data_IF_555296747819
#
_entry.id   IF_555296747819
#
_cell.length_a   1.000
_cell.length_b   1.000
_cell.length_c   1.000
_cell.angle_alpha   90.00
_cell.angle_beta   90.00
_cell.angle_gamma   90.00
#
_symmetry.space_group_name_H-M   'P 1'
#
loop_
_entity.id
_entity.type
_entity.pdbx_description
1 polymer ?
#
# COMPACT_ATOMS: atom_id res chain seq x y z
N UNK A 1 0.25 18.60 -0.26
CA UNK A 1 1.55 18.67 0.04
C UNK A 1 1.97 17.04 0.54
N UNK A 2 2.76 16.57 -0.14
CA UNK A 2 3.54 15.05 0.47
C UNK A 2 4.24 15.19 1.50
N UNK A 3 4.15 14.69 3.10
CA UNK A 3 4.42 14.62 4.07
C UNK A 3 4.45 12.78 4.64
N UNK A 4 4.37 12.14 3.75
CA UNK A 4 4.38 10.37 4.18
C UNK A 4 4.16 9.53 2.97
N UNK A 5 4.98 8.60 2.94
CA UNK A 5 4.94 7.34 2.47
C UNK A 5 4.82 6.05 3.09
N UNK A 6 3.98 5.74 2.47
CA UNK A 6 4.12 3.81 2.65
C UNK A 6 4.28 2.68 2.05
N UNK A 7 4.70 1.83 2.55
CA UNK A 7 4.90 0.73 1.52
C UNK A 7 3.89 -0.93 2.33
N UNK A 8 3.68 -1.12 1.99
CA UNK A 8 2.45 -1.92 2.39
C UNK A 8 2.40 -3.52 1.62
N UNK A 9 2.40 -4.29 2.61
CA UNK A 9 2.68 -5.98 1.98
C UNK A 9 1.96 -6.30 2.86
N UNK A 10 0.39 -6.79 2.59
CA UNK A 10 -0.65 -7.64 3.16
C UNK A 10 -0.55 -8.83 2.58
N UNK A 11 -0.90 -9.38 3.72
CA UNK A 11 -0.90 -10.94 3.53
C UNK A 11 -1.77 -11.77 4.78
N UNK A 12 -3.15 -12.34 3.77
CA UNK A 12 -3.74 -13.26 4.21
C UNK A 12 -3.39 -14.38 4.45
N UNK A 13 -3.54 -14.81 5.64
CA UNK A 13 -3.35 -16.30 6.41
C UNK A 13 -3.39 -17.50 6.25
N UNK A 14 -5.27 -17.10 6.10
CA UNK A 14 -6.15 -18.43 6.55
C UNK A 14 -6.86 -18.57 4.86
N UNK A 15 -7.17 -17.80 4.05
CA UNK A 15 -7.74 -17.96 2.90
C UNK A 15 -6.70 -18.25 1.44
N UNK A 16 -6.10 -19.25 1.58
CA UNK A 16 -4.66 -19.82 1.03
C UNK A 16 -4.85 -19.91 -0.47
N UNK A 17 -5.78 -20.32 -1.27
CA UNK A 17 -6.66 -20.17 -2.49
C UNK A 17 -7.12 -18.53 -2.81
N UNK A 18 -7.47 -18.05 -2.32
CA UNK A 18 -8.36 -16.32 -2.38
C UNK A 18 -7.56 -15.95 -2.36
N UNK A 19 -5.95 -16.22 -1.96
CA UNK A 19 -5.10 -14.76 -1.91
C UNK A 19 -4.59 -13.87 -2.20
N UNK A 20 -4.54 -14.18 -3.53
CA UNK A 20 -4.17 -13.37 -4.82
C UNK A 20 -5.02 -12.44 -5.28
N UNK A 21 -6.24 -13.20 -5.14
CA UNK A 21 -7.83 -12.44 -5.48
C UNK A 21 -7.70 -11.03 -4.45
N UNK A 22 -7.31 -11.49 -2.66
CA UNK A 22 -7.39 -10.63 -2.27
C UNK A 22 -6.49 -9.13 -2.76
N UNK A 23 -5.15 -9.67 -2.37
CA UNK A 23 -3.98 -8.80 -2.76
C UNK A 23 -4.21 -8.09 -3.97
N UNK A 24 -4.58 -8.83 -5.09
CA UNK A 24 -4.85 -7.96 -5.91
C UNK A 24 -6.25 -6.76 -5.72
N UNK A 25 -7.00 -7.09 -5.00
CA UNK A 25 -7.82 -6.02 -4.88
C UNK A 25 -7.84 -4.88 -3.92
N UNK A 26 -6.97 -5.48 -3.12
CA UNK A 26 -6.73 -4.25 -2.37
C UNK A 26 -5.44 -3.41 -3.28
N UNK A 27 -4.97 -3.85 -3.93
CA UNK A 27 -3.76 -3.02 -5.03
C UNK A 27 -4.75 -2.36 -5.96
N UNK A 28 -5.88 -2.84 -6.72
CA UNK A 28 -6.53 -2.01 -7.46
C UNK A 28 -7.51 -0.62 -6.16
N UNK A 29 -7.78 -1.09 -5.02
CA UNK A 29 -8.07 -0.20 -4.30
C UNK A 29 -7.10 1.20 -4.31
N UNK A 30 -6.26 0.89 -4.16
CA UNK A 30 -5.03 2.19 -3.69
C UNK A 30 -5.00 2.42 -5.13
N UNK A 31 -5.16 2.02 -6.26
CA UNK A 31 -4.65 2.54 -7.79
C UNK A 31 -5.91 3.24 -7.93
N UNK A 32 -7.09 2.87 -7.52
CA UNK A 32 -8.09 3.97 -7.72
C UNK A 32 -8.02 5.05 -7.14
N UNK A 33 -7.24 4.92 -6.22
CA UNK A 33 -7.21 6.23 -4.84
C UNK A 33 -6.33 6.78 -4.56
N UNK A 34 -5.12 6.84 -5.33
CA UNK A 34 -4.02 7.43 -4.96
C UNK A 34 -3.52 7.37 -6.83
N UNK A 35 -3.03 8.73 -7.54
CA UNK A 35 -2.79 9.43 -8.29
C UNK A 35 -0.77 8.43 -8.31
N UNK A 36 -0.19 8.02 -7.88
CA UNK A 36 0.93 7.44 -7.90
C UNK A 36 1.39 6.25 -7.20
N UNK A 37 0.79 5.19 -8.03
CA UNK A 37 1.25 3.99 -7.07
C UNK A 37 2.15 2.85 -7.52
N UNK A 38 3.36 3.21 -6.88
CA UNK A 38 3.77 1.48 -7.40
C UNK A 38 3.98 0.23 -6.97
N UNK A 39 3.46 -0.88 -7.76
CA UNK A 39 3.64 -2.03 -7.17
C UNK A 39 5.13 -3.04 -7.54
N UNK A 40 5.59 -3.28 -6.54
CA UNK A 40 6.50 -4.02 -6.73
C UNK A 40 6.07 -5.85 -6.14
N UNK A 41 7.24 -6.66 -6.30
CA UNK A 41 6.94 -8.09 -6.32
C UNK A 41 7.04 -8.48 -4.67
N UNK A 42 7.19 -6.89 -3.62
CA UNK A 42 6.83 -7.63 -2.21
C UNK A 42 5.88 -6.96 -2.12
N UNK A 43 5.99 -5.45 -2.31
CA UNK A 43 5.03 -4.08 -1.70
C UNK A 43 4.43 -3.36 -2.52
N UNK A 44 3.48 -2.36 -1.76
CA UNK A 44 3.08 -1.35 -2.90
C UNK A 44 3.17 -0.16 -2.39
N UNK A 45 3.88 0.40 -2.55
CA UNK A 45 4.26 1.78 -2.64
C UNK A 45 3.12 3.13 -2.96
N UNK A 46 2.50 4.15 -1.62
CA UNK A 46 2.10 5.05 -1.86
C UNK A 46 2.40 5.90 -1.14
N UNK A 47 1.83 7.85 -1.74
CA UNK A 47 2.69 8.45 -1.05
C UNK A 47 1.23 9.42 -0.80
N UNK A 48 1.28 10.77 -0.15
CA UNK A 48 0.06 11.83 0.45
C UNK A 48 0.39 11.91 1.47
N UNK A 49 -0.67 13.15 1.95
CA UNK A 49 -0.65 13.38 3.46
C UNK A 49 -1.03 12.40 4.33
N UNK A 50 0.05 12.56 5.23
CA UNK A 50 -0.24 11.61 6.33
C UNK A 50 -1.68 11.18 6.85
N UNK A 51 -2.22 11.96 7.29
CA UNK A 51 -3.91 11.56 8.03
C UNK A 51 -4.53 11.00 6.81
N UNK A 52 -4.44 10.74 5.67
CA UNK A 52 -5.20 10.53 4.61
C UNK A 52 -4.71 9.24 4.23
N UNK A 53 -3.25 9.27 4.32
CA UNK A 53 -2.54 7.63 4.08
C UNK A 53 -3.09 6.85 5.35
N UNK A 54 -2.85 7.26 6.42
CA UNK A 54 -3.52 6.46 7.51
C UNK A 54 -4.79 5.71 7.02
N UNK A 55 -5.88 6.77 7.01
CA UNK A 55 -7.05 6.21 6.49
C UNK A 55 -7.52 4.96 5.40
N UNK A 56 -6.34 5.65 4.02
CA UNK A 56 -5.93 4.46 3.15
C UNK A 56 -5.57 3.02 3.81
N UNK A 57 -4.90 2.94 4.82
CA UNK A 57 -4.27 2.12 5.55
C UNK A 57 -5.10 1.24 6.18
N UNK A 58 -6.12 1.78 6.84
CA UNK A 58 -7.30 1.42 7.77
C UNK A 58 -7.98 0.59 6.24
N UNK A 59 -8.58 1.19 5.25
CA UNK A 59 -9.68 0.93 4.88
C UNK A 59 -9.13 -0.60 3.64
N UNK A 60 -7.64 -0.50 3.57
CA UNK A 60 -6.98 -1.78 2.89
C UNK A 60 -7.06 -2.98 4.09
N UNK A 61 -7.12 -2.68 5.51
CA UNK A 61 -7.32 -4.00 6.33
C UNK A 61 -8.35 -4.44 6.08
N UNK A 62 -9.91 -3.05 6.17
CA UNK A 62 -11.01 -3.53 6.37
C UNK A 62 -11.54 -4.43 4.87
N UNK A 63 -10.89 -4.06 3.76
CA UNK A 63 -11.00 -4.39 2.30
C UNK A 63 -10.77 -5.53 2.60
N UNK A 64 -9.53 -6.17 2.91
CA UNK A 64 -9.07 -7.55 3.14
C UNK A 64 -9.51 -8.27 3.90
N UNK A 65 -10.52 -8.00 4.87
CA UNK A 65 -10.43 -8.58 5.91
C UNK A 65 -12.35 -9.33 5.43
N UNK A 66 -12.71 -8.81 4.47
CA UNK A 66 -14.47 -9.15 4.09
C UNK A 66 -13.92 -10.71 3.29
N UNK A 67 -12.88 -10.98 3.00
CA UNK A 67 -12.45 -12.39 2.50
C UNK A 67 -11.59 -13.38 3.69
N UNK A 68 -11.26 -12.37 4.44
CA UNK A 68 -9.74 -13.25 5.33
C UNK A 68 -10.15 -12.82 6.68
N UNK A 69 -10.22 -14.11 7.79
CA UNK A 69 -10.67 -13.61 8.89
C UNK A 69 -8.60 -13.61 9.59
N UNK A 70 -7.76 -13.77 8.93
CA UNK A 70 -6.58 -13.38 9.49
C UNK A 70 -5.70 -12.74 8.40
N UNK A 71 -5.39 -11.57 8.84
CA UNK A 71 -4.44 -10.42 7.80
C UNK A 71 -3.21 -10.19 9.01
N UNK A 72 -2.31 -10.27 8.15
CA UNK A 72 -0.95 -10.42 8.46
C UNK A 72 -0.17 -9.10 7.60
N UNK A 73 0.31 -7.96 7.98
CA UNK A 73 0.86 -6.96 7.43
C UNK A 73 2.45 -6.90 7.47
N UNK A 74 2.95 -6.31 6.62
CA UNK A 74 4.17 -5.52 6.84
C UNK A 74 4.03 -3.93 6.27
N UNK A 75 4.10 -3.06 6.98
CA UNK A 75 4.26 -1.73 6.67
C UNK A 75 5.62 -1.03 7.40
N UNK A 76 5.94 -0.14 6.15
CA UNK A 76 6.72 1.03 5.89
C UNK A 76 6.28 2.18 6.04
N UNK A 77 6.28 2.69 6.92
CA UNK A 77 6.16 4.30 7.25
C UNK A 77 7.13 5.57 7.23
N UNK A 78 7.30 6.50 5.89
CA UNK A 78 8.52 7.58 6.28
C UNK A 78 7.26 8.63 6.42
N UNK A 79 7.49 9.21 7.42
CA UNK A 79 6.63 10.52 7.81
C UNK A 79 7.44 11.67 8.21
N UNK A 80 6.96 12.91 7.62
CA UNK A 80 7.72 14.33 7.92
C UNK A 80 8.05 14.84 6.41
N UNK A 81 9.52 15.34 6.66
CA UNK A 81 9.76 15.74 5.24
C UNK A 81 10.56 14.98 4.65
N UNK A 82 9.42 14.05 3.56
CA UNK A 82 9.96 12.80 2.73
C UNK A 82 9.91 13.54 1.10
N UNK A 83 10.55 12.89 0.55
CA UNK A 83 10.88 12.98 -0.57
C UNK A 83 10.21 11.99 -1.45
N UNK A 84 9.47 12.54 -2.78
CA UNK A 84 8.41 11.63 -3.05
C UNK A 84 8.97 10.67 -4.08
N UNK A 85 8.41 9.48 -4.23
CA UNK A 85 8.47 8.21 -4.76
C UNK A 85 9.47 8.46 -6.12
N UNK A 86 9.16 9.68 -6.69
CA UNK A 86 9.81 9.87 -8.22
C UNK A 86 11.52 10.58 -7.77
N UNK A 87 11.09 11.60 -7.04
CA UNK A 87 12.64 11.72 -6.49
C UNK A 87 13.86 11.44 -5.88
N UNK A 88 13.04 10.11 -5.46
CA UNK A 88 13.87 8.97 -4.87
C UNK A 88 14.57 8.00 -5.98
N UNK A 89 13.40 7.78 -7.02
CA UNK A 89 13.94 6.46 -8.03
C UNK A 89 14.71 7.06 -9.28
N UNK A 90 14.08 8.16 -9.82
CA UNK A 90 14.33 9.07 -11.01
C UNK A 90 15.82 8.40 -11.55
N UNK A 91 16.95 8.64 -10.69
CA UNK A 91 18.09 8.21 -11.22
C UNK A 91 18.33 7.09 -11.46
N UNK A 92 17.59 6.05 -11.16
CA UNK A 92 17.43 4.65 -11.38
C UNK A 92 17.07 4.15 -12.73
N UNK A 93 16.21 4.99 -12.68
CA UNK A 93 15.23 4.44 -13.75
C UNK A 93 15.31 5.26 -15.33
N UNK A 94 16.26 5.32 -15.26
CA UNK A 94 17.06 6.00 -17.14
C UNK A 94 17.33 5.07 -17.76
#
# INVERSE_FOLDING_TARGET
MINCSIALQILPLDNHDGRLKIIDKVIYFLQNKHSNVIVTPFETVIEGEFNELMDTLKECFVLAGEDSKNIFANVKINYGDVLTINEKTDKFNQ
#
